data_IF_959358957205
#
_entry.id   IF_959358957205
#
_cell.length_a   1.000
_cell.length_b   1.000
_cell.length_c   1.000
_cell.angle_alpha   90.00
_cell.angle_beta   90.00
_cell.angle_gamma   90.00
#
_symmetry.space_group_name_H-M   'P 1'
#
loop_
_entity.id
_entity.type
_entity.pdbx_description
1 polymer ?
#
# COMPACT_ATOMS: atom_id res chain seq x y z
N UNK A 1 9.99 31.41 -9.06
CA UNK A 1 9.57 29.70 -9.58
C UNK A 1 8.83 29.31 -8.12
N UNK A 2 7.28 28.94 -8.28
CA UNK A 2 6.52 28.47 -8.00
C UNK A 2 6.75 27.20 -7.37
N UNK A 3 7.61 26.87 -6.43
CA UNK A 3 7.95 25.57 -5.51
C UNK A 3 6.12 24.98 -5.71
N UNK A 4 6.39 23.84 -6.84
CA UNK A 4 5.04 22.90 -6.82
C UNK A 4 4.65 21.95 -5.42
N UNK A 5 4.70 22.86 -4.41
CA UNK A 5 4.39 22.42 -3.25
C UNK A 5 3.33 21.53 -2.99
N UNK A 6 3.01 20.65 -3.89
CA UNK A 6 1.42 20.12 -3.93
C UNK A 6 2.13 18.77 -3.42
N UNK A 7 1.34 18.20 -2.22
CA UNK A 7 1.69 17.06 -1.61
C UNK A 7 1.76 16.15 -2.62
N UNK A 8 2.61 15.37 -2.64
CA UNK A 8 2.61 13.73 -3.49
C UNK A 8 1.73 12.75 -3.08
N UNK A 9 0.36 12.61 -3.80
CA UNK A 9 -0.85 11.95 -3.22
C UNK A 9 -0.41 10.55 -4.11
N UNK A 10 -0.83 9.72 -3.72
CA UNK A 10 0.05 8.06 -4.27
C UNK A 10 -1.67 7.37 -3.82
N UNK A 11 -2.03 6.62 -4.81
CA UNK A 11 -3.25 5.61 -4.30
C UNK A 11 -2.84 4.11 -4.88
N UNK A 12 -2.53 3.29 -3.91
CA UNK A 12 -2.46 2.05 -4.32
C UNK A 12 -3.21 1.14 -3.26
N UNK A 13 -3.45 -0.22 -3.63
CA UNK A 13 -4.00 -1.39 -2.75
C UNK A 13 -2.94 -2.30 -2.19
N UNK A 14 -3.12 -2.49 -0.92
CA UNK A 14 -2.29 -3.80 -0.12
C UNK A 14 -2.86 -4.70 0.60
N UNK A 15 -2.73 -6.09 0.51
CA UNK A 15 -3.49 -6.96 1.48
C UNK A 15 -2.91 -6.26 3.18
N UNK A 16 -3.68 -6.23 4.10
CA UNK A 16 -3.01 -6.02 5.77
C UNK A 16 -3.10 -7.56 5.97
N UNK A 17 -2.19 -7.47 6.77
CA UNK A 17 -1.48 -8.85 7.39
C UNK A 17 -2.68 -9.28 8.66
N UNK A 18 -2.73 -10.41 9.09
CA UNK A 18 -2.93 -10.65 10.24
C UNK A 18 -3.08 -9.70 11.61
N UNK A 19 -2.17 -9.47 11.62
CA UNK A 19 -1.61 -8.44 12.94
C UNK A 19 -1.95 -7.11 12.80
N UNK A 20 -2.95 -6.50 11.57
CA UNK A 20 -3.17 -5.65 11.02
C UNK A 20 -2.16 -4.75 10.32
N UNK A 21 -1.49 -5.11 10.23
CA UNK A 21 -0.42 -4.45 9.53
C UNK A 21 -0.08 -4.01 8.03
N UNK A 22 0.12 -3.16 7.48
CA UNK A 22 0.31 -2.84 6.29
C UNK A 22 1.83 -2.32 5.88
N UNK A 23 2.38 -3.01 4.73
CA UNK A 23 4.34 -2.98 4.44
C UNK A 23 3.91 -1.57 3.10
N UNK A 24 4.11 -0.71 3.36
CA UNK A 24 4.50 0.18 1.69
C UNK A 24 5.48 -0.13 1.02
N UNK A 25 5.12 -1.05 -0.18
CA UNK A 25 6.15 -0.97 -1.02
C UNK A 25 7.41 0.04 -1.14
N UNK A 26 8.44 -0.48 -1.52
CA UNK A 26 9.99 0.40 -1.61
C UNK A 26 9.63 1.66 -2.54
N UNK A 27 9.23 1.13 -4.30
CA UNK A 27 8.58 2.04 -5.10
C UNK A 27 7.58 3.24 -4.63
N UNK A 28 6.98 3.01 -3.56
CA UNK A 28 5.96 3.86 -3.10
C UNK A 28 6.54 5.05 -2.17
N UNK A 29 7.58 4.26 -1.32
CA UNK A 29 8.04 4.95 -0.08
C UNK A 29 9.01 5.83 -1.45
N UNK A 30 9.83 5.57 -2.71
CA UNK A 30 10.62 6.64 -3.10
C UNK A 30 10.04 7.61 -3.65
N UNK A 31 8.82 7.71 -3.71
CA UNK A 31 7.82 8.05 -4.62
C UNK A 31 7.19 9.60 -3.42
N UNK A 32 7.29 8.93 -2.70
CA UNK A 32 6.58 9.32 -1.25
C UNK A 32 7.98 10.26 -0.59
N UNK A 33 9.60 10.06 -1.13
CA UNK A 33 10.45 10.58 -0.71
C UNK A 33 10.77 10.72 0.83
N UNK A 34 10.49 8.93 1.05
CA UNK A 34 10.08 8.31 3.12
C UNK A 34 10.78 7.77 3.26
N UNK A 35 11.98 7.05 1.88
CA UNK A 35 12.62 6.02 2.07
C UNK A 35 14.22 6.76 3.03
N UNK A 36 14.13 5.68 4.34
CA UNK A 36 15.16 6.12 4.98
C UNK A 36 15.20 7.30 6.17
N UNK A 37 13.25 7.82 6.47
CA UNK A 37 13.00 8.77 7.31
C UNK A 37 11.63 8.40 7.96
N UNK A 38 11.49 8.73 9.33
CA UNK A 38 10.05 8.69 9.40
C UNK A 38 9.43 9.83 9.21
N UNK A 39 8.16 9.68 8.65
CA UNK A 39 7.41 10.38 8.13
C UNK A 39 5.34 10.03 8.69
N UNK A 40 4.90 11.01 8.53
CA UNK A 40 3.33 10.93 9.24
C UNK A 40 2.68 10.75 7.75
N UNK A 41 2.22 9.44 7.43
CA UNK A 41 1.68 9.04 5.76
C UNK A 41 0.04 8.75 6.18
N UNK A 42 -0.64 9.72 5.67
CA UNK A 42 -2.04 9.77 5.28
C UNK A 42 -2.78 8.90 4.43
N UNK A 43 -3.51 8.10 5.02
CA UNK A 43 -4.66 7.24 3.99
C UNK A 43 -5.89 7.07 4.57
N UNK A 44 -6.82 7.30 3.12
CA UNK A 44 -7.81 6.94 2.86
C UNK A 44 -7.94 5.16 2.82
N UNK A 45 -8.75 4.64 3.49
CA UNK A 45 -8.58 2.95 3.97
C UNK A 45 -10.19 2.64 3.23
N UNK A 46 -10.02 2.03 2.47
CA UNK A 46 -11.41 1.43 1.87
C UNK A 46 -11.79 -0.18 1.37
N UNK A 47 -12.49 -1.07 2.02
CA UNK A 47 -12.32 -2.24 2.14
C UNK A 47 -12.61 -2.63 0.59
N UNK A 48 -11.70 -3.26 -0.12
CA UNK A 48 -11.98 -3.24 -1.41
C UNK A 48 -12.05 -4.96 -2.04
N UNK A 49 -12.03 -5.86 -0.91
CA UNK A 49 -12.38 -7.61 -1.29
C UNK A 49 -11.70 -8.15 0.06
N UNK A 50 -12.13 -9.38 0.44
CA UNK A 50 -11.64 -9.95 0.90
C UNK A 50 -10.58 -11.10 0.33
N UNK A 51 -9.61 -10.88 0.57
CA UNK A 51 -8.26 -12.26 0.08
C UNK A 51 -8.44 -13.57 0.97
N UNK A 52 -9.80 -14.15 0.79
CA UNK A 52 -9.84 -15.52 1.36
C UNK A 52 -8.96 -16.80 -0.12
N UNK A 53 -8.07 -17.27 0.77
CA UNK A 53 -7.13 -18.25 -0.07
C UNK A 53 -7.87 -19.30 -0.08
N UNK A 54 -8.65 -19.23 -1.15
CA UNK A 54 -8.86 -20.57 -1.99
C UNK A 54 -8.48 -20.58 -3.22
N UNK A 55 -7.67 -20.41 -3.56
CA UNK A 55 -7.08 -21.00 -4.71
C UNK A 55 -5.83 -22.07 -4.50
N UNK A 56 -6.32 -22.96 -4.44
CA UNK A 56 -5.32 -24.08 -3.65
C UNK A 56 -6.03 -25.81 -3.21
N UNK A 57 -7.02 -25.71 -4.96
CA UNK A 57 -7.56 -27.25 -5.22
C UNK A 57 -7.39 -27.45 -6.79
N UNK A 58 -6.06 -27.31 -7.65
CA UNK A 58 -5.93 -28.39 -8.82
C UNK A 58 -6.13 -29.51 -8.32
N UNK A 59 -7.56 -29.81 -8.77
CA UNK A 59 -8.11 -31.17 -8.32
C UNK A 59 -8.42 -31.54 -10.12
N UNK A 60 -7.47 -31.57 -11.01
CA UNK A 60 -7.19 -32.28 -12.13
C UNK A 60 -7.96 -33.71 -12.53
N UNK A 61 -8.61 -33.69 -13.41
CA UNK A 61 -9.25 -34.97 -13.76
C UNK A 61 -8.59 -36.60 -13.48
#
# INVERSE_FOLDING_TARGET
MADDDSPIEITFSKKVDLDGRMVVPKEHREALSIDGREALVEFTAKKVTYLDDKDGGDGSQ
#
